data_IF_431613336229
#
_entry.id   IF_431613336229
#
_cell.length_a   1.000
_cell.length_b   1.000
_cell.length_c   1.000
_cell.angle_alpha   90.00
_cell.angle_beta   90.00
_cell.angle_gamma   90.00
#
_symmetry.space_group_name_H-M   'P 1'
#
loop_
_entity.id
_entity.type
_entity.pdbx_description
1 polymer ?
#
# COMPACT_ATOMS: atom_id res chain seq x y z
N UNK A 1 -1.07 -11.14 19.47
CA UNK A 1 0.40 -10.71 18.83
C UNK A 1 0.25 -9.65 18.56
N UNK A 2 1.79 -8.75 19.23
CA UNK A 2 2.12 -7.70 19.40
C UNK A 2 2.76 -6.93 18.27
N UNK A 3 3.88 -7.90 17.68
CA UNK A 3 4.85 -7.61 16.55
C UNK A 3 3.70 -7.44 15.11
N UNK A 4 4.50 -7.02 14.46
CA UNK A 4 4.29 -6.75 13.05
C UNK A 4 5.32 -8.04 12.68
N UNK A 5 3.76 -7.95 11.03
CA UNK A 5 4.35 -9.30 9.95
C UNK A 5 5.09 -7.95 8.65
N UNK A 6 6.27 -8.29 8.67
CA UNK A 6 7.17 -8.65 7.46
C UNK A 6 6.37 -9.50 6.38
N UNK A 7 6.37 -8.82 5.07
CA UNK A 7 6.08 -9.37 4.00
C UNK A 7 6.80 -9.46 3.14
N UNK A 8 6.96 -9.99 2.49
CA UNK A 8 7.95 -9.75 0.69
C UNK A 8 7.22 -10.94 -0.85
N UNK A 9 7.31 -9.75 -1.59
CA UNK A 9 6.98 -10.48 -3.05
C UNK A 9 7.69 -10.31 -4.12
N UNK A 10 7.61 -11.45 -4.92
CA UNK A 10 8.17 -10.83 -6.40
C UNK A 10 7.16 -11.78 -7.26
N UNK A 11 7.05 -10.62 -8.61
CA UNK A 11 6.11 -10.59 -9.83
C UNK A 11 7.53 -10.07 -11.13
N UNK A 12 7.37 -10.46 -12.26
CA UNK A 12 7.78 -10.02 -13.18
C UNK A 12 7.73 -8.79 -13.47
N UNK A 13 7.89 -8.02 -14.43
CA UNK A 13 7.97 -6.55 -14.81
C UNK A 13 7.49 -7.04 -16.28
N UNK A 14 6.31 -6.23 -16.50
CA UNK A 14 5.69 -6.59 -18.16
C UNK A 14 6.57 -5.96 -18.88
N UNK A 15 6.71 -6.53 -20.08
CA UNK A 15 7.70 -5.96 -20.96
C UNK A 15 7.58 -4.60 -21.60
N UNK A 16 8.06 -3.77 -21.50
CA UNK A 16 8.10 -2.43 -21.82
C UNK A 16 7.36 -1.51 -20.99
N UNK A 17 7.23 -1.85 -20.09
CA UNK A 17 6.74 -1.07 -19.15
C UNK A 17 7.61 -0.11 -18.70
N UNK A 18 7.39 1.25 -18.61
CA UNK A 18 8.11 2.33 -18.35
C UNK A 18 7.98 2.84 -17.17
N UNK A 19 7.38 2.85 -16.18
CA UNK A 19 6.53 3.46 -14.90
C UNK A 19 5.20 2.25 -14.34
N UNK A 20 5.33 2.02 -13.23
CA UNK A 20 4.69 0.97 -12.31
C UNK A 20 3.88 1.77 -10.94
N UNK A 21 2.61 1.55 -10.56
CA UNK A 21 1.97 1.74 -9.49
C UNK A 21 2.19 0.53 -8.47
N UNK A 22 2.34 0.40 -7.31
CA UNK A 22 2.48 -0.48 -6.29
C UNK A 22 1.09 -0.01 -5.05
N UNK A 23 0.51 -0.84 -4.76
CA UNK A 23 -0.08 -0.83 -3.70
C UNK A 23 -0.20 -1.99 -2.71
N UNK A 24 -0.30 -1.32 -1.46
CA UNK A 24 -0.02 -2.24 -0.22
C UNK A 24 -1.32 -2.55 0.37
N UNK A 25 -1.73 -3.30 1.07
CA UNK A 25 -2.81 -3.30 2.10
C UNK A 25 -2.94 -4.70 3.12
N UNK A 26 -3.29 -4.41 3.99
CA UNK A 26 -3.82 -5.37 4.89
C UNK A 26 -4.77 -6.41 5.48
N UNK A 27 -4.89 -7.38 5.87
CA UNK A 27 -6.65 -7.55 6.30
C UNK A 27 -6.26 -8.24 7.77
N UNK A 28 -6.73 -7.68 9.16
CA UNK A 28 -6.02 -8.52 10.65
C UNK A 28 -6.48 -9.67 10.81
N UNK A 29 -7.09 -10.28 12.16
CA UNK A 29 -8.07 -11.35 12.50
C UNK A 29 -9.33 -11.21 12.93
N UNK A 30 -9.71 -10.44 12.40
CA UNK A 30 -10.87 -9.49 13.10
C UNK A 30 -11.71 -9.30 11.74
N UNK A 31 -10.84 -9.54 10.47
CA UNK A 31 -11.44 -8.88 9.19
C UNK A 31 -11.20 -7.46 8.93
N UNK A 32 -10.74 -6.31 10.16
CA UNK A 32 -10.68 -5.01 9.57
C UNK A 32 -9.71 -4.47 8.49
N UNK A 33 -9.84 -4.19 7.14
CA UNK A 33 -9.36 -3.61 6.17
C UNK A 33 -8.66 -1.68 6.12
N UNK A 34 -7.93 -1.51 5.48
CA UNK A 34 -7.56 -0.24 5.43
C UNK A 34 -8.62 0.59 4.27
N UNK A 35 -8.69 1.40 4.07
CA UNK A 35 -9.24 2.39 2.91
C UNK A 35 -8.36 2.38 2.15
N UNK A 36 -9.01 2.65 0.66
CA UNK A 36 -8.38 2.93 -0.18
C UNK A 36 -7.66 4.16 -0.66
N UNK A 37 -8.24 5.21 -0.45
CA UNK A 37 -7.64 6.45 -0.26
C UNK A 37 -8.13 7.73 1.11
N UNK A 38 -6.92 8.69 0.91
CA UNK A 38 -7.34 9.36 2.22
C UNK A 38 -8.13 10.55 2.42
N UNK A 39 -9.22 10.50 1.47
CA UNK A 39 -9.78 11.13 1.24
C UNK A 39 -11.16 11.33 2.30
N UNK A 40 -11.26 10.20 2.30
CA UNK A 40 -12.56 9.86 3.72
C UNK A 40 -12.64 9.87 4.91
N UNK A 41 -10.93 9.83 5.38
CA UNK A 41 -10.22 9.80 6.69
C UNK A 41 -9.93 11.29 6.96
N UNK A 42 -9.51 11.87 6.03
CA UNK A 42 -8.47 13.49 6.42
C UNK A 42 -9.07 13.74 7.49
N UNK A 43 -8.18 14.54 8.29
CA UNK A 43 -8.29 15.20 9.51
C UNK A 43 -7.57 16.17 9.84
N UNK A 44 -7.45 17.49 10.17
CA UNK A 44 -6.95 18.70 10.28
C UNK A 44 -5.96 18.07 11.09
N UNK A 45 -5.53 17.41 11.99
CA UNK A 45 -3.84 16.50 13.06
C UNK A 45 -3.51 15.58 11.80
N UNK A 46 -3.76 15.25 10.99
CA UNK A 46 -2.92 14.10 9.98
C UNK A 46 -3.01 12.92 10.81
N UNK A 47 -3.93 12.70 11.56
CA UNK A 47 -3.88 11.22 12.71
C UNK A 47 -4.27 9.72 11.74
N UNK A 48 -4.30 9.09 12.63
CA UNK A 48 -4.68 7.77 11.93
C UNK A 48 -4.74 7.54 10.33
N UNK A 49 -3.93 8.01 9.63
CA UNK A 49 -3.68 7.87 8.51
C UNK A 49 -3.12 6.41 7.93
N UNK A 50 -4.05 5.33 7.50
CA UNK A 50 -3.88 4.28 7.20
C UNK A 50 -4.53 3.60 5.92
N UNK A 51 -4.39 4.85 5.39
CA UNK A 51 -5.22 4.60 3.82
C UNK A 51 -3.96 3.64 2.72
N UNK A 52 -4.57 2.55 1.85
CA UNK A 52 -3.68 1.74 1.09
C UNK A 52 -2.39 3.09 0.81
N UNK A 53 -1.01 2.19 0.61
CA UNK A 53 0.27 2.90 0.33
C UNK A 53 0.47 2.58 -1.05
N UNK A 54 0.71 3.61 -1.58
CA UNK A 54 0.61 4.18 -2.94
C UNK A 54 2.12 4.18 -3.33
N UNK A 55 3.06 3.62 -4.27
CA UNK A 55 4.25 3.75 -4.59
C UNK A 55 4.10 3.85 -5.90
N UNK A 56 4.39 4.97 -6.71
CA UNK A 56 5.17 5.05 -7.75
C UNK A 56 6.52 4.84 -8.61
N UNK A 57 7.18 4.43 -9.09
CA UNK A 57 8.27 3.98 -9.67
C UNK A 57 8.64 4.12 -11.23
N UNK A 58 9.73 4.67 -11.52
CA UNK A 58 10.02 4.25 -13.31
C UNK A 58 10.75 3.31 -13.22
N UNK A 59 10.57 2.50 -14.32
CA UNK A 59 11.49 1.19 -14.50
C UNK A 59 12.78 1.99 -15.55
N UNK A 60 13.84 1.14 -15.01
CA UNK A 60 14.93 1.49 -15.85
C UNK A 60 15.54 0.43 -16.41
N UNK A 61 16.27 0.37 -17.25
CA UNK A 61 17.21 -1.32 -18.07
C UNK A 61 18.32 -1.11 -17.50
#
# INVERSE_FOLDING_TARGET
>A
MWAWTFFRTSFKIPQKAKEMEFVVKATDRAYNTQPETATGIWNVRGLLHNAWHKLRVQIVD
#
